data_IF_995856579488
#
_entry.id   IF_995856579488
#
_cell.length_a   1.000
_cell.length_b   1.000
_cell.length_c   1.000
_cell.angle_alpha   90.00
_cell.angle_beta   90.00
_cell.angle_gamma   90.00
#
_symmetry.space_group_name_H-M   'P 1'
#
loop_
_entity.id
_entity.type
_entity.pdbx_description
1 polymer ?
#
# COMPACT_ATOMS: atom_id res chain seq x y z
N UNK A 1 -3.53 11.68 -11.90
CA UNK A 1 -3.19 10.19 -12.36
C UNK A 1 -2.67 9.35 -13.06
N UNK A 2 -1.43 9.47 -12.61
CA UNK A 2 -0.77 8.54 -13.28
C UNK A 2 -0.35 6.82 -12.99
N UNK A 3 -0.84 5.89 -14.08
CA UNK A 3 -0.64 4.34 -13.51
C UNK A 3 0.99 3.97 -13.88
N UNK A 4 1.20 3.41 -13.39
CA UNK A 4 2.73 2.35 -13.62
C UNK A 4 2.60 1.09 -13.47
N UNK A 5 2.55 0.42 -14.09
CA UNK A 5 2.24 -1.38 -14.32
C UNK A 5 3.63 -1.78 -14.52
N UNK A 6 3.99 -3.11 -14.02
CA UNK A 6 5.03 -3.65 -14.42
C UNK A 6 4.79 -4.89 -14.28
N UNK A 7 5.05 -6.19 -15.14
CA UNK A 7 5.19 -7.42 -15.17
C UNK A 7 6.35 -8.02 -14.40
N UNK A 8 5.91 -8.85 -13.59
CA UNK A 8 7.55 -9.30 -12.44
C UNK A 8 8.01 -10.43 -12.99
N UNK A 9 6.99 -11.44 -12.79
CA UNK A 9 7.47 -12.36 -13.52
C UNK A 9 6.26 -13.58 -14.55
N UNK A 10 6.92 -14.20 -15.42
CA UNK A 10 5.84 -15.34 -16.17
C UNK A 10 4.24 -14.77 -16.03
N UNK A 11 3.54 -13.85 -15.47
CA UNK A 11 1.99 -13.40 -15.97
C UNK A 11 1.60 -12.83 -14.37
N UNK A 12 2.90 -12.62 -13.75
CA UNK A 12 2.25 -11.60 -12.80
C UNK A 12 2.50 -9.99 -12.93
N UNK A 13 1.52 -9.36 -13.27
CA UNK A 13 1.48 -7.93 -13.02
C UNK A 13 0.73 -7.47 -12.12
N UNK A 14 1.36 -6.54 -11.36
CA UNK A 14 1.32 -5.44 -10.34
C UNK A 14 0.90 -4.07 -10.89
N UNK A 15 -0.62 -3.49 -11.55
CA UNK A 15 -0.22 -2.74 -11.27
C UNK A 15 -0.39 -1.26 -10.14
N UNK A 16 0.47 -0.17 -10.29
CA UNK A 16 0.52 1.14 -9.36
C UNK A 16 -0.31 2.21 -9.36
N UNK A 17 -1.50 2.19 -9.33
CA UNK A 17 -2.17 3.79 -9.53
C UNK A 17 -1.21 4.77 -8.70
N UNK A 18 -0.79 5.78 -9.09
CA UNK A 18 -0.59 7.06 -8.03
C UNK A 18 -1.54 8.28 -8.42
N UNK A 19 -1.84 9.14 -7.63
CA UNK A 19 -2.35 10.35 -7.85
C UNK A 19 -2.99 10.97 -6.90
N UNK A 20 -3.73 11.99 -7.14
CA UNK A 20 -4.33 12.99 -6.22
C UNK A 20 -5.74 13.03 -5.79
N UNK A 21 -6.51 12.35 -4.50
CA UNK A 21 -7.81 12.78 -4.25
C UNK A 21 -8.24 11.33 -5.23
N UNK A 22 -7.52 10.24 -4.99
CA UNK A 22 -8.35 8.96 -6.01
C UNK A 22 -8.41 7.76 -5.15
N UNK A 23 -8.98 8.22 -3.98
CA UNK A 23 -9.56 6.78 -2.97
C UNK A 23 -10.95 6.18 -3.26
N UNK A 24 -11.53 7.47 -3.93
CA UNK A 24 -12.51 7.28 -4.50
C UNK A 24 -12.86 6.30 -5.38
N UNK A 25 -11.84 6.04 -6.00
CA UNK A 25 -11.89 5.17 -7.10
C UNK A 25 -11.70 3.82 -6.75
N UNK A 26 -11.18 3.57 -5.48
CA UNK A 26 -10.73 1.89 -5.40
C UNK A 26 -11.80 0.98 -5.75
N UNK A 27 -13.16 1.37 -5.41
CA UNK A 27 -14.50 0.58 -5.51
C UNK A 27 -14.39 0.31 -7.22
N UNK A 28 -14.01 1.00 -7.72
CA UNK A 28 -14.08 0.91 -9.40
C UNK A 28 -13.17 0.15 -10.08
N UNK A 29 -11.96 0.44 -9.60
CA UNK A 29 -10.68 -0.39 -9.82
C UNK A 29 -10.55 -2.02 -9.03
N UNK A 30 -11.57 -2.31 -7.83
CA UNK A 30 -11.84 -3.24 -7.70
C UNK A 30 -12.95 -4.55 -8.60
N UNK A 31 -14.29 -3.71 -9.02
CA UNK A 31 -14.88 -4.18 -9.14
C UNK A 31 -14.57 -4.30 -10.82
N UNK A 32 -13.95 -3.61 -11.46
CA UNK A 32 -13.38 -3.67 -12.98
C UNK A 32 -12.16 -5.08 -13.30
N UNK A 33 -11.83 -5.39 -12.05
CA UNK A 33 -11.49 -6.62 -11.67
C UNK A 33 -12.25 -8.09 -11.29
N UNK A 34 -13.40 -7.84 -11.13
CA UNK A 34 -14.68 -8.76 -10.91
C UNK A 34 -14.77 -9.37 -9.61
N UNK A 35 -13.92 -8.04 -8.75
CA UNK A 35 -14.76 -8.55 -7.12
C UNK A 35 -15.66 -7.91 -6.85
N UNK A 36 -16.54 -8.62 -5.90
CA UNK A 36 -17.96 -8.18 -5.38
C UNK A 36 -18.03 -8.05 -3.86
N UNK A 37 -16.96 -8.49 -3.71
CA UNK A 37 -16.64 -8.69 -1.44
C UNK A 37 -15.17 -8.50 -1.63
N UNK A 38 -15.06 -7.54 -0.45
CA UNK A 38 -14.09 -6.84 -0.11
C UNK A 38 -13.59 -6.60 1.80
N UNK A 39 -12.73 -7.58 2.33
CA UNK A 39 -12.43 -7.00 3.70
C UNK A 39 -11.52 -5.84 3.84
N UNK A 40 -11.56 -4.99 4.50
CA UNK A 40 -10.80 -3.47 4.42
C UNK A 40 -10.55 -3.42 5.96
N UNK A 41 -8.86 -3.92 5.88
CA UNK A 41 -8.08 -3.33 6.96
C UNK A 41 -7.48 -2.25 7.21
N UNK A 42 -7.73 -1.22 8.07
CA UNK A 42 -7.67 0.22 8.08
C UNK A 42 -6.87 0.45 9.46
N UNK A 43 -5.99 1.38 9.06
CA UNK A 43 -5.39 2.38 10.24
C UNK A 43 -6.04 2.94 10.66
N UNK A 44 -7.14 3.16 12.20
CA UNK A 44 -8.00 4.16 12.74
C UNK A 44 -7.39 5.26 13.09
N UNK A 45 -5.46 5.34 12.97
CA UNK A 45 -5.33 6.88 12.87
C UNK A 45 -5.33 7.93 12.03
N UNK A 46 -5.89 7.28 11.00
CA UNK A 46 -6.33 7.83 9.69
C UNK A 46 -7.14 8.91 9.62
N UNK A 47 -7.27 10.38 9.29
CA UNK A 47 -8.22 11.10 9.14
C UNK A 47 -9.74 10.60 8.50
N UNK A 48 -10.64 10.26 9.35
CA UNK A 48 -11.98 10.04 9.17
C UNK A 48 -12.22 10.25 7.71
N UNK A 49 -12.48 11.77 7.37
CA UNK A 49 -12.51 11.79 6.13
C UNK A 49 -11.98 11.30 4.82
N UNK A 50 -10.60 10.67 5.13
CA UNK A 50 -10.07 9.83 4.38
C UNK A 50 -10.35 8.49 4.21
N UNK A 51 -10.39 8.06 5.42
CA UNK A 51 -11.39 6.78 5.36
C UNK A 51 -13.05 6.63 4.91
N UNK A 52 -13.63 7.51 5.35
CA UNK A 52 -14.82 7.93 4.61
C UNK A 52 -15.09 8.06 3.02
N UNK A 53 -14.12 8.90 2.50
CA UNK A 53 -13.86 9.16 0.72
C UNK A 53 -13.78 7.53 0.35
N UNK A 54 -12.79 6.87 0.44
CA UNK A 54 -12.87 5.27 0.18
C UNK A 54 -13.62 4.04 0.34
N UNK A 55 -14.24 4.44 1.64
CA UNK A 55 -15.65 3.29 1.80
C UNK A 55 -16.75 4.02 0.86
N UNK A 56 -16.99 5.37 0.81
CA UNK A 56 -17.96 5.95 -0.12
C UNK A 56 -17.80 5.19 -1.66
N UNK A 57 -16.27 5.06 -2.19
CA UNK A 57 -15.94 4.58 -3.36
C UNK A 57 -16.58 3.23 -3.49
N UNK A 58 -16.32 2.48 -2.40
CA UNK A 58 -16.36 1.02 -2.48
C UNK A 58 -18.17 0.80 -2.37
N UNK A 59 -18.69 1.19 -1.79
CA UNK A 59 -20.10 1.40 -1.79
C UNK A 59 -20.73 2.11 -2.82
N UNK A 60 -20.31 3.31 -3.38
CA UNK A 60 -20.74 2.81 -4.79
C UNK A 60 -20.93 2.44 -6.07
N UNK A 61 -19.89 1.54 -6.11
CA UNK A 61 -19.42 0.33 -6.82
C UNK A 61 -19.85 -0.74 -5.95
N UNK A 62 -21.11 -0.48 -4.96
CA UNK A 62 -22.12 -2.05 -4.57
C UNK A 62 -21.18 -3.11 -3.83
N UNK A 63 -20.08 -2.81 -4.05
CA UNK A 63 -19.30 -4.09 -4.09
C UNK A 63 -19.61 -4.46 -1.57
N UNK A 64 -19.84 -5.99 -1.24
CA UNK A 64 -19.94 -6.34 -0.22
C UNK A 64 -18.88 -6.06 1.06
N UNK A 65 -18.92 -5.20 2.16
CA UNK A 65 -17.97 -4.20 2.58
C UNK A 65 -17.70 -4.76 3.92
N UNK A 66 -16.67 -4.98 4.62
CA UNK A 66 -16.49 -5.38 5.90
C UNK A 66 -15.42 -4.75 6.38
N UNK A 67 -15.78 -4.08 7.60
CA UNK A 67 -14.48 -3.17 8.06
C UNK A 67 -13.79 -3.49 8.99
N UNK A 68 -12.38 -3.50 9.19
CA UNK A 68 -11.82 -4.00 10.56
C UNK A 68 -10.70 -2.83 10.73
N UNK A 69 -11.03 -1.70 11.96
CA UNK A 69 -10.19 -0.87 12.14
C UNK A 69 -9.32 -1.31 13.10
N UNK A 70 -7.82 -1.14 13.05
CA UNK A 70 -6.78 -1.54 13.54
C UNK A 70 -5.82 -0.31 14.11
N UNK A 71 -4.78 -0.18 15.18
CA UNK A 71 -4.43 0.73 15.33
C UNK A 71 -2.58 0.22 14.92
N UNK A 72 -2.12 1.63 13.84
CA UNK A 72 -1.13 1.15 13.07
C UNK A 72 0.41 1.10 14.32
N UNK A 73 0.99 0.50 13.40
CA UNK A 73 2.39 0.28 14.57
C UNK A 73 2.78 -0.94 14.52
N UNK A 74 4.33 -1.47 15.25
CA UNK A 74 4.56 -2.66 14.76
C UNK A 74 4.36 -3.42 15.47
N UNK A 75 3.73 -3.14 16.73
CA UNK A 75 2.41 -3.82 17.57
C UNK A 75 1.94 -5.12 16.78
N UNK A 76 1.55 -4.56 15.18
CA UNK A 76 0.89 -5.42 14.77
C UNK A 76 1.26 -6.49 13.99
N UNK A 77 2.81 -6.60 14.14
CA UNK A 77 3.43 -7.68 13.01
C UNK A 77 3.62 -9.00 14.16
N UNK A 78 2.52 -9.33 14.49
CA UNK A 78 2.34 -10.78 15.28
C UNK A 78 1.74 -11.69 14.47
N UNK A 79 1.96 -13.02 14.98
CA UNK A 79 1.27 -14.19 14.32
C UNK A 79 -0.40 -13.95 15.08
N UNK A 80 -0.40 -13.35 16.01
CA UNK A 80 -1.36 -13.28 17.03
C UNK A 80 -2.22 -12.51 15.83
N UNK A 81 -2.40 -11.22 15.84
CA UNK A 81 -2.75 -10.46 14.91
C UNK A 81 -2.88 -11.25 13.27
N UNK A 82 -2.33 -11.79 12.91
CA UNK A 82 -2.34 -13.12 12.00
C UNK A 82 -3.49 -13.47 11.83
N UNK A 83 -3.78 -14.19 13.25
CA UNK A 83 -4.80 -15.45 13.29
C UNK A 83 -5.84 -14.74 13.70
N UNK A 84 -6.10 -12.98 14.19
CA UNK A 84 -7.23 -12.51 14.37
C UNK A 84 -7.65 -12.03 13.10
N UNK A 85 -7.06 -11.68 12.20
CA UNK A 85 -7.34 -11.89 10.54
C UNK A 85 -7.81 -12.32 9.68
N UNK A 86 -7.40 -13.88 10.17
CA UNK A 86 -8.06 -15.42 9.27
C UNK A 86 -9.36 -15.36 10.04
N UNK A 87 -9.52 -15.11 11.28
CA UNK A 87 -11.12 -15.52 12.13
C UNK A 87 -11.76 -14.24 11.42
N UNK A 88 -11.76 -12.81 11.29
CA UNK A 88 -12.59 -12.05 10.59
C UNK A 88 -12.87 -12.21 9.07
N UNK A 89 -11.66 -12.91 8.50
CA UNK A 89 -12.05 -13.73 6.86
C UNK A 89 -13.04 -14.23 6.97
N UNK A 90 -12.74 -15.63 7.92
CA UNK A 90 -13.70 -16.50 8.08
C UNK A 90 -14.92 -16.33 8.02
N UNK A 91 -15.13 -15.51 9.21
CA UNK A 91 -16.14 -14.91 9.44
C UNK A 91 -17.20 -14.16 8.76
N UNK A 92 -16.55 -13.47 7.77
CA UNK A 92 -17.20 -12.55 6.76
C UNK A 92 -17.61 -13.94 5.15
N UNK A 93 -17.03 -15.03 5.35
CA UNK A 93 -16.62 -16.14 4.46
C UNK A 93 -16.59 -15.17 3.24
N UNK A 94 -15.09 -14.82 3.64
CA UNK A 94 -14.25 -14.63 2.22
C UNK A 94 -14.14 -16.53 1.93
N UNK A 95 -13.81 -15.74 0.36
CA UNK A 95 -13.90 -17.08 -0.76
C UNK A 95 -12.38 -16.83 -1.57
N UNK A 96 -11.84 -17.33 -2.17
CA UNK A 96 -10.94 -17.44 -3.38
C UNK A 96 -11.37 -15.96 -4.22
N UNK A 97 -12.38 -15.83 -4.75
CA UNK A 97 -12.61 -14.56 -5.71
C UNK A 97 -13.02 -13.21 -4.78
N UNK A 98 -12.73 -13.45 -3.76
CA UNK A 98 -12.46 -11.60 -3.20
C UNK A 98 -11.03 -11.45 -2.72
N UNK A 99 -11.63 -10.25 -2.22
CA UNK A 99 -10.53 -9.84 -1.84
C UNK A 99 -10.10 -8.35 -0.59
N UNK A 100 -8.99 -8.67 0.05
CA UNK A 100 -8.34 -7.89 1.22
C UNK A 100 -7.62 -6.66 0.79
N UNK A 101 -8.59 -5.51 1.34
CA UNK A 101 -7.36 -4.32 1.13
C UNK A 101 -6.94 -3.42 2.53
N UNK A 102 -5.41 -3.31 2.48
CA UNK A 102 -4.78 -3.26 3.68
C UNK A 102 -4.58 -1.49 3.30
N UNK A 103 -5.21 -0.86 4.31
CA UNK A 103 -4.84 0.59 4.22
C UNK A 103 -4.14 1.20 5.25
N UNK A 104 -2.84 1.63 5.16
CA UNK A 104 -1.80 2.17 6.41
C UNK A 104 -0.59 1.87 5.53
N UNK A 105 0.43 2.08 6.61
CA UNK A 105 1.79 1.96 6.54
C UNK A 105 2.39 0.56 6.31
N UNK A 106 3.98 0.79 6.46
CA UNK A 106 4.38 -0.15 5.73
C UNK A 106 3.89 -1.60 6.87
N UNK A 107 4.12 -1.37 7.97
CA UNK A 107 3.69 -2.29 9.15
C UNK A 107 2.03 -2.85 9.14
N UNK A 108 1.53 -2.26 8.99
CA UNK A 108 -0.25 -2.51 8.46
C UNK A 108 -0.24 -3.58 7.26
N UNK A 109 0.52 -3.04 5.86
CA UNK A 109 0.43 -3.31 5.30
C UNK A 109 1.02 -5.10 4.73
N UNK A 110 2.06 -5.12 5.30
CA UNK A 110 2.88 -5.96 5.94
C UNK A 110 2.24 -7.65 6.71
N UNK A 111 1.96 -6.78 7.57
CA UNK A 111 0.89 -8.11 8.27
C UNK A 111 -0.74 -8.37 7.57
N UNK A 112 -0.90 -7.52 7.05
CA UNK A 112 -2.25 -7.63 6.29
C UNK A 112 -2.11 -8.77 5.09
N UNK A 113 -0.83 -8.47 4.30
CA UNK A 113 -0.47 -9.11 3.08
C UNK A 113 -0.04 -10.63 3.37
N UNK A 114 0.58 -10.86 4.75
CA UNK A 114 0.99 -12.23 5.06
C UNK A 114 -0.12 -12.79 5.33
N UNK A 115 -1.46 -12.07 6.11
CA UNK A 115 -2.57 -12.92 6.51
C UNK A 115 -3.14 -13.31 4.91
N UNK A 116 -2.97 -12.54 3.93
CA UNK A 116 -3.67 -12.79 2.61
C UNK A 116 -3.22 -13.86 1.99
N UNK A 117 -1.69 -13.63 2.05
CA UNK A 117 -0.81 -15.07 1.69
C UNK A 117 -0.59 -16.01 2.14
N UNK A 118 -1.54 -16.48 3.53
CA UNK A 118 -1.36 -17.78 4.16
C UNK A 118 -2.81 -18.60 4.17
N UNK A 119 -4.07 -17.27 4.08
CA UNK A 119 -5.39 -17.30 4.09
C UNK A 119 -5.84 -18.20 2.36
N UNK A 120 -6.61 -19.29 2.70
CA UNK A 120 -6.72 -20.02 1.36
C UNK A 120 -5.53 -20.85 0.83
N UNK A 121 -4.36 -20.21 1.15
CA UNK A 121 -3.10 -20.54 0.28
C UNK A 121 -2.98 -19.79 -0.76
N UNK A 122 -3.45 -18.51 -0.37
CA UNK A 122 -3.02 -17.27 -1.00
C UNK A 122 -4.80 -16.76 -2.05
N UNK A 123 -4.99 -15.55 -0.94
CA UNK A 123 -6.23 -14.90 -1.79
C UNK A 123 -5.67 -13.47 -1.81
N UNK A 124 -6.06 -13.24 -3.28
CA UNK A 124 -5.75 -11.88 -3.84
C UNK A 124 -6.05 -10.43 -2.95
N UNK A 125 -5.39 -9.48 -2.70
CA UNK A 125 -5.48 -8.29 -1.82
C UNK A 125 -4.86 -7.15 -2.66
N UNK A 126 -4.76 -6.03 -2.16
CA UNK A 126 -4.61 -4.38 -2.76
C UNK A 126 -4.29 -3.83 -1.18
N UNK A 127 -3.37 -3.02 -1.96
CA UNK A 127 -2.58 -1.99 -1.04
C UNK A 127 -3.12 -0.19 -1.05
N UNK A 128 -3.17 0.07 -0.11
CA UNK A 128 -3.39 1.68 0.04
C UNK A 128 -2.45 2.11 0.69
N UNK A 129 -1.25 2.41 -0.05
CA UNK A 129 -0.12 2.90 1.42
C UNK A 129 -0.58 4.36 1.92
N UNK A 130 -0.15 4.67 3.16
CA UNK A 130 -0.41 5.87 3.99
C UNK A 130 0.62 6.68 4.47
N UNK A 131 1.76 6.07 4.25
CA UNK A 131 3.03 6.71 4.42
C UNK A 131 3.83 6.84 3.78
N UNK A 132 4.51 8.15 3.06
CA UNK A 132 5.83 8.17 2.11
C UNK A 132 6.08 7.18 2.13
N UNK A 133 7.29 6.42 3.14
CA UNK A 133 8.09 4.97 3.28
C UNK A 133 7.32 3.99 2.58
N UNK A 134 5.92 3.62 3.02
CA UNK A 134 4.91 2.81 1.89
C UNK A 134 5.02 2.68 0.70
N UNK A 135 4.49 3.78 0.48
CA UNK A 135 4.56 4.24 -1.19
C UNK A 135 5.45 3.97 -2.08
N UNK A 136 6.94 4.67 -1.06
CA UNK A 136 8.08 4.78 -2.46
C UNK A 136 8.65 2.65 -2.39
N UNK A 137 8.41 2.33 -1.02
CA UNK A 137 9.08 0.95 -0.84
C UNK A 137 8.18 -0.21 -0.38
N UNK A 138 7.56 -0.07 0.92
CA UNK A 138 7.03 -1.39 1.49
C UNK A 138 5.81 -1.63 0.58
N UNK A 139 5.15 -0.96 -0.30
CA UNK A 139 4.09 -1.63 -1.11
C UNK A 139 4.54 -2.31 -2.36
N UNK A 140 5.69 -2.52 -2.65
CA UNK A 140 6.41 -2.79 -3.56
C UNK A 140 7.44 -4.02 -3.57
N UNK A 141 7.45 -4.96 -4.36
CA UNK A 141 8.07 -5.91 -3.74
C UNK A 141 7.38 -7.67 -3.47
N UNK A 142 6.00 -7.22 -3.21
CA UNK A 142 5.60 -8.58 -2.39
C UNK A 142 6.20 -9.26 -0.84
N UNK A 143 7.15 -8.63 -0.90
CA UNK A 143 7.34 -9.09 0.99
C UNK A 143 6.46 -8.48 1.67
N UNK A 144 5.73 -10.01 2.63
CA UNK A 144 5.27 -9.36 3.76
C UNK A 144 5.77 -10.22 4.89
N UNK A 145 4.86 -9.87 5.75
CA UNK A 145 5.80 -10.59 6.95
C UNK A 145 5.05 -10.10 8.22
N UNK A 146 5.61 -10.87 9.43
CA UNK A 146 5.41 -10.67 10.63
C UNK A 146 7.12 -10.90 11.75
N UNK A 147 7.11 -10.28 12.71
CA UNK A 147 7.61 -10.96 13.66
C UNK A 147 8.03 -11.93 14.62
N UNK A 148 8.72 -12.67 14.76
CA UNK A 148 9.24 -14.02 15.43
C UNK A 148 10.47 -14.22 16.16
N UNK A 149 10.70 -13.63 17.97
CA UNK A 149 12.05 -13.59 17.87
C UNK A 149 12.78 -12.29 17.57
N UNK A 150 13.00 -11.79 16.02
CA UNK A 150 13.27 -11.07 15.26
C UNK A 150 12.12 -10.46 14.23
N UNK A 151 12.69 -9.10 13.58
CA UNK A 151 11.95 -8.42 12.91
C UNK A 151 12.04 -9.17 11.71
N UNK A 152 10.98 -9.23 10.69
CA UNK A 152 10.27 -9.38 9.55
C UNK A 152 10.88 -10.99 9.00
N UNK A 153 10.89 -11.79 10.13
CA UNK A 153 11.85 -13.53 10.00
C UNK A 153 10.70 -13.91 9.60
N UNK A 154 9.21 -14.00 10.04
CA UNK A 154 8.44 -14.86 9.36
C UNK A 154 7.80 -14.13 7.93
N UNK A 155 7.56 -14.48 6.74
CA UNK A 155 6.62 -14.02 5.91
C UNK A 155 7.00 -14.91 4.52
N UNK A 156 6.21 -14.00 3.76
CA UNK A 156 5.86 -14.62 2.06
C UNK A 156 5.88 -13.30 1.30
N UNK A 157 6.64 -13.71 0.08
CA UNK A 157 6.36 -12.67 -1.24
C UNK A 157 4.79 -13.16 -1.89
N UNK A 158 4.15 -12.20 -1.55
CA UNK A 158 2.70 -12.56 -2.29
C UNK A 158 2.75 -10.71 -2.69
N UNK A 159 2.31 -10.74 -3.89
CA UNK A 159 2.24 -9.46 -5.22
C UNK A 159 0.44 -9.39 -4.82
N UNK A 160 0.65 -7.92 -4.43
CA UNK A 160 -1.28 -7.16 -4.74
C UNK A 160 -1.56 -7.27 -5.89
N UNK A 161 -2.84 -7.54 -6.27
CA UNK A 161 -3.63 -7.01 -7.13
C UNK A 161 -3.83 -5.87 -7.83
N UNK A 162 -3.29 -4.72 -7.04
CA UNK A 162 -3.27 -3.63 -7.47
C UNK A 162 -2.83 -3.00 -6.18
N UNK A 163 -2.22 -1.48 -6.41
CA UNK A 163 -1.75 -0.38 -5.18
C UNK A 163 -2.16 0.58 -5.43
N UNK A 164 -2.94 1.67 -4.45
CA UNK A 164 -3.56 2.72 -4.55
C UNK A 164 -2.52 3.45 -3.78
N UNK A 165 -1.69 4.46 -4.47
CA UNK A 165 -1.09 5.54 -3.82
C UNK A 165 -1.76 7.08 -4.17
N UNK A 166 -2.92 7.29 -3.05
CA UNK A 166 -3.07 8.83 -3.10
C UNK A 166 -1.86 9.63 -2.45
N UNK A 167 -1.33 10.39 -2.89
CA UNK A 167 -0.08 10.92 -2.14
C UNK A 167 -0.63 12.48 -1.67
N UNK A 168 -2.13 12.45 -1.63
CA UNK A 168 -2.50 13.58 -0.49
C UNK A 168 -2.75 12.69 1.18
N UNK A 169 -2.67 11.49 1.29
CA UNK A 169 -2.59 11.12 2.61
C UNK A 169 -1.35 11.63 3.50
N UNK A 170 0.07 11.59 2.55
CA UNK A 170 0.90 12.77 3.42
C UNK A 170 0.64 13.74 3.85
N UNK A 171 -0.45 14.38 3.62
CA UNK A 171 -1.20 15.74 4.11
C UNK A 171 -0.66 15.36 5.95
N UNK A 172 -1.45 14.32 6.47
CA UNK A 172 -1.52 14.36 7.86
C UNK A 172 -0.36 13.68 8.75
N UNK A 173 0.67 13.59 7.75
CA UNK A 173 1.51 12.52 8.26
C UNK A 173 2.10 13.17 9.45
N UNK A 174 2.55 12.81 10.51
CA UNK A 174 3.53 14.12 11.46
C UNK A 174 4.97 13.69 10.22
N UNK A 175 5.91 14.98 11.13
CA UNK A 175 7.18 15.01 9.99
C UNK A 175 8.08 14.25 10.15
N UNK A 176 8.12 13.36 10.98
CA UNK A 176 9.03 12.03 11.40
C UNK A 176 8.40 10.97 10.58
N UNK A 177 7.47 10.58 10.31
CA UNK A 177 7.20 9.60 9.92
C UNK A 177 7.38 10.25 7.82
N UNK A 178 6.92 11.10 7.35
CA UNK A 178 6.89 11.36 6.68
C UNK A 178 8.60 11.53 5.79
N UNK A 179 9.15 11.79 6.71
CA UNK A 179 10.77 11.94 6.69
C UNK A 179 11.47 10.87 6.73
N UNK A 180 10.80 10.13 7.48
CA UNK A 180 11.54 8.69 7.42
C UNK A 180 11.33 8.58 5.68
N UNK A 181 10.13 8.43 4.90
CA UNK A 181 10.04 8.44 3.99
C UNK A 181 10.88 9.15 2.58
N UNK A 182 11.02 10.30 2.95
CA UNK A 182 12.01 10.96 2.17
C UNK A 182 13.56 10.37 2.18
N UNK A 183 13.69 9.87 3.36
CA UNK A 183 15.49 9.23 3.80
C UNK A 183 14.91 8.08 2.16
N UNK A 184 14.23 7.56 2.10
CA UNK A 184 13.96 6.65 1.20
C UNK A 184 14.11 7.02 -0.15
N UNK A 185 13.21 7.84 -0.87
CA UNK A 185 13.37 9.08 -1.58
C UNK A 185 14.49 9.01 -2.33
N UNK A 186 15.34 9.83 -1.04
CA UNK A 186 16.57 10.38 -1.55
C UNK A 186 17.75 9.00 -1.53
N UNK A 187 17.37 7.90 -1.00
CA UNK A 187 18.16 6.88 -1.65
C UNK A 187 17.64 6.21 -2.76
N UNK A 188 16.48 6.51 -3.35
CA UNK A 188 16.33 6.06 -4.78
C UNK A 188 17.04 6.91 -6.24
N UNK A 189 17.20 8.08 -5.54
CA UNK A 189 17.77 8.88 -6.48
C UNK A 189 19.16 8.96 -6.77
N UNK A 190 19.69 8.44 -4.91
CA UNK A 190 21.03 8.34 -5.56
C UNK A 190 21.30 6.78 -6.17
N UNK A 191 20.30 6.12 -5.94
CA UNK A 191 21.05 4.60 -6.79
C UNK A 191 20.13 5.11 -8.23
N UNK A 192 19.37 5.39 -8.53
CA UNK A 192 18.46 5.44 -9.84
C UNK A 192 19.59 6.01 -11.03
N UNK A 193 19.52 7.34 -11.02
CA UNK A 193 19.66 7.96 -12.06
C UNK A 193 20.70 9.41 -11.46
N UNK A 194 20.86 9.95 -12.38
CA UNK A 194 21.74 11.39 -12.41
C UNK A 194 20.80 12.65 -12.45
N UNK A 195 19.78 12.18 -13.45
CA UNK A 195 18.07 12.78 -13.73
C UNK A 195 17.26 13.22 -12.44
N UNK A 196 17.00 12.11 -11.88
CA UNK A 196 16.64 11.53 -10.93
C UNK A 196 17.23 12.68 -9.33
N UNK A 197 18.42 12.49 -8.95
CA UNK A 197 19.24 12.91 -8.42
C UNK A 197 19.70 14.51 -8.60
N UNK A 198 19.54 14.74 -9.43
CA UNK A 198 19.39 16.80 -10.06
C UNK A 198 18.04 17.02 -9.71
N UNK A 199 16.68 16.47 -10.29
CA UNK A 199 15.39 16.90 -10.13
C UNK A 199 14.88 16.92 -8.20
N UNK A 200 15.37 16.03 -7.88
CA UNK A 200 15.45 15.35 -6.39
C UNK A 200 15.95 16.77 -5.35
N UNK A 201 17.09 17.98 -6.08
CA UNK A 201 18.29 18.74 -5.19
C UNK A 201 17.27 20.25 -5.83
N UNK A 202 16.34 20.04 -7.23
CA UNK A 202 15.92 21.44 -7.43
C UNK A 202 14.98 21.29 -6.87
N UNK A 203 13.95 20.17 -6.39
CA UNK A 203 12.42 19.93 -5.53
C UNK A 203 12.64 19.59 -4.33
N UNK A 204 13.67 19.58 -3.45
CA UNK A 204 13.66 19.38 -1.85
C UNK A 204 12.72 20.28 -1.10
N UNK A 205 12.93 21.99 -1.33
CA UNK A 205 12.24 22.62 -0.54
C UNK A 205 10.62 22.35 -0.39
N UNK A 206 10.39 22.37 -2.25
CA UNK A 206 8.89 21.85 -2.20
C UNK A 206 8.11 19.68 -1.83
N UNK A 207 9.13 19.30 -1.34
CA UNK A 207 9.13 17.74 -0.87
C UNK A 207 9.28 19.06 0.92
N UNK A 208 9.49 19.21 1.49
CA UNK A 208 9.90 19.47 2.29
C UNK A 208 8.94 20.38 3.29
N UNK A 209 7.90 20.80 1.91
CA UNK A 209 6.73 21.25 2.32
C UNK A 209 5.20 20.23 1.73
N UNK A 210 5.78 19.52 1.79
CA UNK A 210 4.59 18.60 1.02
C UNK A 210 4.12 18.53 -0.08
N UNK A 211 4.60 19.41 -0.96
CA UNK A 211 3.98 19.95 -2.17
C UNK A 211 3.81 18.89 -2.99
N UNK A 212 2.39 18.70 -2.86
CA UNK A 212 1.58 16.79 -3.82
C UNK A 212 1.87 17.04 -5.07
N UNK A 213 2.56 18.14 -5.82
CA UNK A 213 3.13 18.00 -7.19
C UNK A 213 4.82 17.54 -6.93
N UNK A 214 5.13 17.69 -6.42
CA UNK A 214 7.17 17.22 -6.01
C UNK A 214 6.98 15.89 -5.49
N UNK A 215 5.47 15.49 -4.75
CA UNK A 215 5.88 14.48 -4.28
C UNK A 215 4.96 13.43 -5.39
N UNK A 216 3.95 13.61 -5.92
CA UNK A 216 3.58 12.52 -6.97
C UNK A 216 4.51 12.40 -7.71
N UNK A 217 5.23 13.12 -7.73
CA UNK A 217 6.81 13.08 -9.13
C UNK A 217 7.56 11.83 -8.36
N UNK A 218 8.18 12.78 -6.81
CA UNK A 218 9.06 11.48 -6.19
C UNK A 218 8.41 10.09 -6.07
N UNK A 219 7.41 10.34 -5.68
CA UNK A 219 6.60 8.47 -5.62
C UNK A 219 7.19 7.76 -7.10
N UNK A 220 6.46 8.48 -8.25
CA UNK A 220 6.15 8.00 -9.47
C UNK A 220 7.82 7.54 -10.10
N UNK A 221 8.90 8.30 -9.44
CA UNK A 221 10.16 7.78 -9.71
C UNK A 221 10.73 6.96 -9.15
N UNK A 222 10.48 6.91 -7.70
CA UNK A 222 10.84 5.90 -6.43
C UNK A 222 9.92 4.70 -7.38
N UNK A 223 9.11 4.52 -7.15
CA UNK A 223 8.48 3.21 -7.19
C UNK A 223 9.06 2.77 -9.35
N UNK A 224 9.61 3.65 -10.13
CA UNK A 224 9.76 3.41 -11.33
C UNK A 224 11.56 2.69 -11.03
N UNK A 225 12.08 3.17 -10.09
CA UNK A 225 13.38 2.81 -9.73
C UNK A 225 13.43 1.36 -8.96
N UNK A 226 12.47 0.96 -8.54
CA UNK A 226 12.56 0.59 -7.23
C UNK A 226 11.58 -1.07 -8.35
N UNK A 227 10.75 -1.05 -9.18
CA UNK A 227 10.37 -1.46 -10.18
C UNK A 227 11.72 -2.40 -10.95
N UNK A 228 12.06 -1.40 -11.32
CA UNK A 228 13.53 -1.69 -12.06
C UNK A 228 14.60 -2.76 -11.46
N UNK A 229 14.46 -2.79 -9.93
CA UNK A 229 15.24 -3.93 -9.13
C UNK A 229 14.19 -5.10 -9.12
N UNK A 230 13.23 -5.03 -8.87
CA UNK A 230 12.17 -6.23 -8.16
C UNK A 230 12.36 -7.14 -9.25
N UNK A 231 12.13 -6.11 -10.93
CA UNK A 231 11.91 -7.24 -12.35
C UNK A 231 12.93 -7.59 -13.15
N UNK A 232 13.87 -7.41 -11.89
CA UNK A 232 15.65 -8.51 -12.74
C UNK A 232 15.65 -9.70 -11.74
#
# INVERSE_FOLDING_TARGET
>A
MRTVSVKIVDSLEVEVVVGRNILRLLGRFLTDRGYEKTLLVYDRKLPRERVEELVKGIREARLKLHMLAVEGGEHLKTVDTVVALWKEMLSFKLSRKDIVVGLGGGTLTDTVGFAAATYMRGIDWAIVPTTLLAMVDAAIGGKTSVNFGAKNIIGAYHHPKLVVEDVKLVESLPWEDYASGLAEVVKHALLSSREFYQWLEENIEGLRRKDLVAVEEAVVRSIEYKLSIVSR
#
